data_IF_998453952608
#
_entry.id   IF_998453952608
#
_cell.length_a   1.000
_cell.length_b   1.000
_cell.length_c   1.000
_cell.angle_alpha   90.00
_cell.angle_beta   90.00
_cell.angle_gamma   90.00
#
_symmetry.space_group_name_H-M   'P 1'
#
loop_
_entity.id
_entity.type
_entity.pdbx_description
1 polymer ?
#
# COMPACT_ATOMS: atom_id res chain seq x y z
N UNK A 1 16.68 -9.49 11.04
CA UNK A 1 16.65 -7.47 11.20
C UNK A 1 16.75 -7.20 12.58
N UNK A 2 17.59 -5.98 12.60
CA UNK A 2 18.22 -5.83 13.96
C UNK A 2 17.30 -4.76 14.14
N UNK A 3 16.80 -4.26 15.30
CA UNK A 3 15.93 -3.25 15.90
C UNK A 3 16.45 -1.75 15.53
N UNK A 4 17.96 -1.52 15.06
CA UNK A 4 18.17 -0.01 15.16
C UNK A 4 17.57 0.11 13.77
N UNK A 5 17.25 -0.30 12.83
CA UNK A 5 17.29 0.00 11.50
C UNK A 5 16.13 0.66 11.25
N UNK A 6 14.97 0.28 12.17
CA UNK A 6 13.46 0.72 12.40
C UNK A 6 13.40 2.39 12.60
N UNK A 7 14.10 3.37 13.27
CA UNK A 7 14.25 4.58 12.99
C UNK A 7 14.33 5.50 11.49
N UNK A 8 15.46 4.90 11.09
CA UNK A 8 16.39 5.28 10.11
C UNK A 8 15.47 5.32 8.95
N UNK A 9 14.09 4.28 8.57
CA UNK A 9 13.49 3.76 7.98
C UNK A 9 11.97 4.72 8.09
N UNK A 10 11.76 4.92 9.28
CA UNK A 10 10.42 5.40 9.57
C UNK A 10 10.71 7.17 9.03
N UNK A 11 11.67 7.51 9.21
CA UNK A 11 11.90 9.24 8.85
C UNK A 11 11.75 9.45 7.56
N UNK A 12 12.78 7.96 6.76
CA UNK A 12 12.98 8.03 5.11
C UNK A 12 11.28 7.52 4.83
N UNK A 13 11.01 6.86 5.43
CA UNK A 13 9.33 6.89 5.08
C UNK A 13 8.30 7.60 5.04
N UNK A 14 8.41 8.37 6.25
CA UNK A 14 7.66 9.51 6.09
C UNK A 14 8.22 10.64 5.39
N UNK A 15 9.12 10.91 4.41
CA UNK A 15 9.78 11.99 3.50
C UNK A 15 9.56 12.04 2.23
N UNK A 16 9.76 10.34 1.62
CA UNK A 16 9.01 9.70 0.11
C UNK A 16 7.88 10.24 0.42
N UNK A 17 7.14 9.22 1.50
CA UNK A 17 5.62 9.49 1.42
C UNK A 17 4.94 10.95 1.16
N UNK A 18 5.32 11.56 2.16
CA UNK A 18 5.11 13.08 2.09
C UNK A 18 4.89 13.79 1.33
N UNK A 19 5.80 13.36 -0.21
CA UNK A 19 6.12 14.21 -1.50
C UNK A 19 5.56 13.39 -2.29
N UNK A 20 4.33 12.28 -2.16
CA UNK A 20 4.10 11.75 -3.42
C UNK A 20 2.50 13.03 -3.35
N UNK A 21 2.15 13.91 -4.42
CA UNK A 21 1.38 14.78 -4.21
C UNK A 21 -0.37 14.34 -4.83
N UNK A 22 0.41 12.95 -5.69
CA UNK A 22 -0.75 12.36 -6.20
C UNK A 22 -1.21 11.10 -5.94
N UNK A 23 -1.94 10.22 -6.17
CA UNK A 23 -2.05 8.90 -6.02
C UNK A 23 -1.21 7.64 -6.84
N UNK A 24 -0.83 7.93 -8.13
CA UNK A 24 -0.51 7.33 -8.53
C UNK A 24 1.27 7.95 -8.44
N UNK A 25 1.90 8.61 -7.76
CA UNK A 25 3.15 8.88 -7.42
C UNK A 25 3.17 7.76 -5.78
N UNK A 26 2.16 8.26 -5.50
CA UNK A 26 2.14 7.33 -3.83
C UNK A 26 2.21 6.10 -3.91
N UNK A 27 1.54 5.18 -5.05
CA UNK A 27 1.01 3.94 -5.59
C UNK A 27 3.16 3.51 -6.06
N UNK A 28 3.23 4.44 -7.10
CA UNK A 28 5.20 4.11 -7.72
C UNK A 28 6.07 4.15 -6.39
N UNK A 29 5.53 4.84 -5.66
CA UNK A 29 6.72 5.21 -4.35
C UNK A 29 6.82 4.11 -3.46
N UNK A 30 5.21 3.71 -3.03
CA UNK A 30 4.90 2.31 -2.23
C UNK A 30 5.92 0.90 -2.81
N UNK A 31 5.75 0.78 -4.37
CA UNK A 31 6.05 0.03 -4.68
C UNK A 31 7.57 -0.45 -4.89
N UNK A 32 7.81 0.82 -5.34
CA UNK A 32 9.49 1.06 -5.25
C UNK A 32 10.29 0.88 -3.56
N UNK A 33 9.38 0.87 -2.72
CA UNK A 33 10.02 1.01 -1.63
C UNK A 33 9.80 -0.76 -0.84
N UNK A 34 8.71 -1.25 -1.25
CA UNK A 34 8.51 -2.75 -1.21
C UNK A 34 9.59 -3.95 -1.99
N UNK A 35 9.85 -3.07 -3.24
CA UNK A 35 10.72 -4.09 -3.61
C UNK A 35 12.12 -4.01 -3.01
N UNK A 36 12.53 -2.74 -2.53
CA UNK A 36 13.74 -2.62 -1.63
C UNK A 36 13.82 -3.16 -0.11
N UNK A 37 13.03 -3.28 0.03
CA UNK A 37 12.65 -4.27 1.63
C UNK A 37 12.77 -5.58 1.23
N UNK A 38 12.80 -6.10 -0.14
CA UNK A 38 12.92 -7.41 -0.91
C UNK A 38 11.89 -8.10 -0.60
N UNK A 39 10.55 -7.59 -0.71
CA UNK A 39 8.92 -7.94 -1.74
C UNK A 39 8.71 -7.68 -2.87
N UNK A 40 8.35 -8.85 -3.23
CA UNK A 40 7.80 -8.97 -4.48
C UNK A 40 6.68 -8.40 -4.90
N UNK A 41 5.66 -8.13 -3.99
CA UNK A 41 4.19 -7.31 -3.96
C UNK A 41 4.02 -6.13 -3.27
N UNK A 42 3.09 -5.59 -3.31
CA UNK A 42 2.79 -4.73 -2.81
C UNK A 42 0.64 -4.99 -2.92
N UNK A 43 0.40 -4.71 -1.54
CA UNK A 43 -1.41 -4.43 -1.49
C UNK A 43 -1.39 -3.33 -0.76
N UNK A 44 -2.85 -2.87 -1.21
CA UNK A 44 -2.86 -1.11 -0.48
C UNK A 44 -4.70 -1.46 -0.36
N UNK A 45 -5.56 -1.56 0.65
CA UNK A 45 -7.17 -1.57 0.88
C UNK A 45 -7.52 -0.36 1.51
N UNK A 46 -8.28 0.45 0.84
CA UNK A 46 -9.53 1.29 1.54
C UNK A 46 -10.52 0.16 1.44
N UNK A 47 -10.86 0.33 2.69
CA UNK A 47 -12.36 0.13 3.52
C UNK A 47 -13.33 1.42 3.10
N UNK A 48 -14.21 1.44 2.94
CA UNK A 48 -15.16 2.65 2.85
C UNK A 48 -16.19 2.43 4.19
N UNK A 49 -16.24 3.53 5.25
CA UNK A 49 -16.94 2.94 6.23
C UNK A 49 -18.50 3.11 5.92
N UNK A 50 -18.85 3.56 4.66
CA UNK A 50 -20.13 3.27 3.97
C UNK A 50 -19.77 2.85 2.81
N UNK A 51 -21.05 2.26 2.50
CA UNK A 51 -22.44 2.10 2.73
C UNK A 51 -22.74 0.66 3.67
N UNK A 52 -23.25 1.40 5.26
CA UNK A 52 -22.79 0.33 6.34
C UNK A 52 -23.23 -1.14 6.66
N UNK A 53 -24.37 -1.22 5.70
CA UNK A 53 -24.79 -2.81 5.35
C UNK A 53 -23.89 -3.60 4.22
N UNK A 54 -22.81 -2.85 3.56
CA UNK A 54 -22.13 -3.46 2.61
C UNK A 54 -20.84 -2.83 2.05
N UNK A 55 -20.31 -2.48 2.91
CA UNK A 55 -18.74 -1.54 3.08
C UNK A 55 -18.28 -1.98 1.78
N UNK A 56 -18.13 -0.85 1.02
CA UNK A 56 -17.25 -0.59 -0.29
C UNK A 56 -15.37 -0.92 -0.28
N UNK A 57 -14.92 -1.86 -0.97
CA UNK A 57 -13.20 -2.08 -0.24
C UNK A 57 -12.88 -1.90 -1.86
N UNK A 58 -11.72 -1.27 -1.89
CA UNK A 58 -11.31 -0.88 -2.61
C UNK A 58 -9.56 -1.32 -2.47
N UNK A 59 -9.06 -1.96 -3.50
CA UNK A 59 -7.72 -2.91 -3.41
C UNK A 59 -6.84 -2.57 -4.73
N UNK A 60 -6.01 -2.23 -4.09
CA UNK A 60 -4.72 -1.42 -5.12
C UNK A 60 -3.68 -2.04 -4.39
N UNK A 61 -2.97 -3.07 -5.86
CA UNK A 61 -1.95 -4.16 -5.99
C UNK A 61 -1.22 -4.42 -6.88
N UNK A 62 0.18 -4.84 -7.04
CA UNK A 62 0.56 -5.38 -8.28
C UNK A 62 0.65 -6.92 -8.32
N UNK A 63 -0.15 -7.10 -6.76
CA UNK A 63 -0.47 -8.89 -6.93
C UNK A 63 -1.38 -9.25 -7.82
N UNK A 64 -0.96 -10.57 -8.55
CA UNK A 64 -1.03 -11.43 -9.74
C UNK A 64 -2.44 -11.93 -9.92
N UNK A 65 -3.25 -11.77 -8.96
CA UNK A 65 -4.72 -12.14 -8.66
C UNK A 65 -5.61 -10.96 -8.91
N UNK A 66 -6.69 -11.30 -9.95
CA UNK A 66 -7.72 -10.22 -10.46
C UNK A 66 -8.42 -9.92 -8.95
N UNK A 67 -8.31 -8.73 -8.61
CA UNK A 67 -9.02 -8.19 -7.55
C UNK A 67 -10.72 -8.58 -7.70
N UNK A 68 -10.99 -8.18 -8.56
CA UNK A 68 -12.49 -8.44 -8.77
C UNK A 68 -13.01 -10.06 -8.64
N UNK A 69 -12.08 -10.99 -8.03
CA UNK A 69 -12.77 -12.37 -7.69
C UNK A 69 -12.93 -12.22 -6.05
N UNK A 70 -12.49 -11.07 -5.29
CA UNK A 70 -12.12 -10.61 -3.85
C UNK A 70 -13.37 -10.22 -3.40
N UNK A 71 -13.95 -9.38 -4.29
CA UNK A 71 -15.05 -7.95 -4.02
C UNK A 71 -16.54 -8.47 -4.12
N UNK A 72 -16.43 -9.72 -4.80
CA UNK A 72 -17.76 -10.33 -5.03
C UNK A 72 -18.15 -10.92 -3.93
N UNK A 73 -18.56 -10.62 -2.51
CA UNK A 73 -18.89 -10.92 -1.13
C UNK A 73 -19.77 -9.78 -0.14
#
# INVERSE_FOLDING_TARGET
MNRTDLPFRKDYLRTIISKSETIENLWTTCLKITKEMGFDYFSYSIQHPTPFTNHKTYIYGNYPFETSRLLNR
#
